data_IF_915459505324
#
_entry.id   IF_915459505324
#
_cell.length_a   1.000
_cell.length_b   1.000
_cell.length_c   1.000
_cell.angle_alpha   90.00
_cell.angle_beta   90.00
_cell.angle_gamma   90.00
#
_symmetry.space_group_name_H-M   'P 1'
#
loop_
_entity.id
_entity.type
_entity.pdbx_description
1 polymer ?
#
# COMPACT_ATOMS: atom_id res chain seq x y z
N UNK A 1 -7.99 38.76 33.00
CA UNK A 1 -6.84 39.23 33.26
C UNK A 1 -6.07 38.30 32.09
N UNK A 2 -5.48 38.74 31.32
CA UNK A 2 -4.69 37.96 30.07
C UNK A 2 -2.98 37.79 30.62
N UNK A 3 -3.23 35.83 30.30
CA UNK A 3 -1.63 35.55 30.77
C UNK A 3 -1.22 35.32 29.16
N UNK A 4 -0.25 35.99 29.26
CA UNK A 4 0.60 35.74 27.97
C UNK A 4 1.42 34.70 28.61
N UNK A 5 1.66 33.59 27.22
CA UNK A 5 2.36 32.63 27.07
C UNK A 5 1.21 31.86 25.89
N UNK A 6 2.45 31.89 24.78
CA UNK A 6 2.19 30.41 24.07
C UNK A 6 2.70 29.36 23.91
N UNK A 7 1.69 28.68 24.44
CA UNK A 7 2.30 27.18 25.06
C UNK A 7 2.43 26.36 23.48
N UNK A 8 3.43 25.58 23.68
CA UNK A 8 4.41 25.33 22.96
C UNK A 8 4.48 23.81 23.62
N UNK A 9 3.91 22.13 23.16
CA UNK A 9 3.78 21.10 23.60
C UNK A 9 4.65 20.27 22.48
N UNK A 10 5.11 19.39 22.61
CA UNK A 10 5.80 18.61 22.28
C UNK A 10 6.16 16.75 22.38
N UNK A 11 5.91 15.99 21.48
CA UNK A 11 6.50 15.00 22.01
C UNK A 11 7.54 13.85 20.82
N UNK A 12 8.17 13.17 21.38
CA UNK A 12 8.67 12.47 20.33
C UNK A 12 8.52 10.79 20.86
N UNK A 13 8.32 10.44 20.05
CA UNK A 13 8.43 8.64 19.81
C UNK A 13 9.55 8.45 18.59
N UNK A 14 10.11 7.09 19.70
CA UNK A 14 11.34 6.38 18.59
C UNK A 14 10.78 4.93 18.64
N UNK A 15 10.60 4.23 18.32
CA UNK A 15 10.99 2.60 17.92
C UNK A 15 11.28 2.11 17.07
N UNK A 16 10.91 0.45 17.14
CA UNK A 16 11.87 -0.24 16.27
C UNK A 16 11.02 -1.26 16.22
N UNK A 17 10.46 -1.26 14.77
CA UNK A 17 9.63 -2.95 14.04
C UNK A 17 10.21 -3.88 13.47
N UNK A 18 10.17 -5.18 14.04
CA UNK A 18 10.13 -6.44 12.90
C UNK A 18 8.95 -6.86 12.21
N UNK A 19 8.75 -7.56 11.54
CA UNK A 19 7.71 -8.43 10.10
C UNK A 19 7.98 -9.39 9.75
N UNK A 20 7.69 -10.34 10.14
CA UNK A 20 8.11 -12.25 9.74
C UNK A 20 6.69 -13.00 8.81
N UNK A 21 7.00 -13.11 7.85
CA UNK A 21 5.82 -13.99 6.93
C UNK A 21 6.57 -15.16 6.32
N UNK A 22 6.07 -15.85 7.16
CA UNK A 22 6.23 -17.50 6.24
C UNK A 22 4.96 -17.88 5.71
N UNK A 23 5.09 -18.32 4.32
CA UNK A 23 3.62 -18.87 4.01
C UNK A 23 4.30 -20.27 3.20
N UNK A 24 3.14 -21.33 3.71
CA UNK A 24 3.44 -22.22 2.53
C UNK A 24 2.20 -22.77 2.41
N UNK A 25 1.48 -23.41 1.25
CA UNK A 25 0.19 -23.94 0.58
C UNK A 25 0.72 -25.10 0.04
N UNK A 26 -0.59 -26.06 -0.27
CA UNK A 26 -0.50 -27.14 -0.66
C UNK A 26 -1.91 -27.21 -1.91
N UNK A 27 -1.65 -27.55 -2.94
CA UNK A 27 -3.36 -27.72 -3.63
C UNK A 27 -3.36 -28.35 -4.12
N UNK A 28 -4.47 -29.60 -3.90
CA UNK A 28 -4.70 -31.05 -4.50
C UNK A 28 -6.08 -30.99 -5.13
N UNK A 29 -5.76 -31.05 -6.56
CA UNK A 29 -6.64 -31.43 -7.61
C UNK A 29 -6.90 -32.84 -7.40
N UNK A 30 -8.67 -33.20 -7.35
CA UNK A 30 -9.20 -34.44 -7.97
C UNK A 30 -9.65 -34.43 -9.78
N UNK A 31 -10.20 -35.29 -10.52
CA UNK A 31 -10.61 -34.71 -11.72
C UNK A 31 -11.69 -36.07 -11.47
N UNK A 32 -12.51 -35.94 -12.30
CA UNK A 32 -13.63 -37.36 -12.56
C UNK A 32 -14.44 -37.51 -11.29
N UNK A 33 -15.08 -36.50 -10.61
CA UNK A 33 -16.06 -37.30 -9.24
C UNK A 33 -17.21 -38.07 -9.52
N UNK A 34 -16.95 -39.41 -8.85
CA UNK A 34 -17.88 -39.85 -8.92
C UNK A 34 -18.94 -40.24 -8.68
N UNK A 35 -19.45 -39.44 -7.93
CA UNK A 35 -20.61 -38.46 -7.19
C UNK A 35 -20.76 -36.86 -7.57
N UNK A 36 -21.78 -36.17 -8.70
CA UNK A 36 -21.31 -34.92 -9.36
C UNK A 36 -21.76 -34.05 -8.04
N UNK A 37 -22.52 -33.95 -7.44
CA UNK A 37 -23.11 -32.82 -6.78
C UNK A 37 -23.33 -33.02 -5.00
N UNK A 38 -23.08 -33.84 -4.38
CA UNK A 38 -23.49 -34.21 -3.02
C UNK A 38 -22.05 -34.45 -2.56
N UNK A 39 -20.94 -34.95 -2.52
CA UNK A 39 -19.58 -34.81 -1.78
C UNK A 39 -18.24 -34.61 -2.01
N UNK A 40 -17.93 -33.09 -2.01
CA UNK A 40 -16.98 -32.72 -2.37
C UNK A 40 -15.49 -33.16 -1.43
N UNK A 41 -15.19 -34.16 -1.80
CA UNK A 41 -14.04 -34.80 -1.14
C UNK A 41 -13.01 -35.30 -2.32
N UNK A 42 -11.69 -35.42 -1.30
CA UNK A 42 -10.81 -35.87 -2.22
C UNK A 42 -10.83 -37.30 -2.58
N UNK A 43 -11.06 -38.14 -1.89
CA UNK A 43 -11.25 -39.71 -1.95
C UNK A 43 -12.54 -39.83 -2.57
N UNK A 44 -13.57 -39.19 -3.43
CA UNK A 44 -14.87 -39.20 -4.66
C UNK A 44 -14.02 -39.00 -5.60
N UNK A 45 -13.24 -39.62 -6.03
CA UNK A 45 -12.98 -40.11 -7.80
C UNK A 45 -12.13 -41.35 -7.75
N UNK A 46 -12.14 -42.02 -8.74
CA UNK A 46 -11.41 -43.16 -8.83
C UNK A 46 -10.30 -43.14 -9.85
N UNK A 47 -10.03 -41.60 -10.33
CA UNK A 47 -8.78 -41.20 -11.07
C UNK A 47 -7.71 -40.84 -9.57
N UNK A 48 -6.14 -41.13 -9.65
CA UNK A 48 -5.40 -40.82 -8.88
C UNK A 48 -5.50 -39.45 -8.66
N UNK A 49 -5.25 -38.96 -7.73
CA UNK A 49 -5.33 -37.16 -7.47
C UNK A 49 -3.86 -36.63 -8.04
N UNK A 50 -4.46 -35.24 -8.73
CA UNK A 50 -3.08 -34.86 -9.55
C UNK A 50 -2.73 -33.73 -8.69
N UNK A 51 -2.07 -34.45 -7.41
CA UNK A 51 -1.42 -33.67 -6.71
C UNK A 51 -0.45 -32.44 -7.54
N UNK A 52 -0.83 -31.03 -7.28
CA UNK A 52 0.38 -29.94 -7.62
C UNK A 52 0.52 -29.59 -6.36
N UNK A 53 1.64 -30.66 -5.96
CA UNK A 53 2.93 -30.20 -4.46
C UNK A 53 3.62 -28.57 -4.86
N UNK A 54 3.45 -27.53 -5.68
CA UNK A 54 4.34 -26.94 -5.27
C UNK A 54 4.24 -26.50 -3.60
N UNK A 55 5.10 -27.04 -3.29
CA UNK A 55 5.56 -25.92 -1.83
C UNK A 55 6.45 -25.28 -2.23
N UNK A 56 6.02 -23.89 -2.49
CA UNK A 56 6.46 -22.45 -2.47
C UNK A 56 6.27 -22.27 -0.82
N UNK A 57 7.29 -22.48 -0.27
CA UNK A 57 7.32 -22.03 1.30
C UNK A 57 7.72 -20.57 1.17
N UNK A 58 7.47 -19.37 1.18
CA UNK A 58 7.92 -18.38 1.12
C UNK A 58 7.93 -17.84 2.57
N UNK A 59 9.33 -17.51 2.90
CA UNK A 59 10.07 -16.69 3.39
C UNK A 59 10.17 -14.96 3.89
N UNK A 60 9.72 -13.73 4.16
CA UNK A 60 9.79 -12.62 4.45
C UNK A 60 10.22 -11.82 5.90
N UNK A 61 10.44 -11.45 5.25
CA UNK A 61 11.11 -10.30 6.75
C UNK A 61 11.34 -9.22 6.35
N UNK A 62 10.81 -8.15 7.25
CA UNK A 62 10.99 -6.31 6.87
C UNK A 62 11.35 -6.59 8.57
N UNK A 63 12.45 -5.48 8.86
CA UNK A 63 12.68 -4.68 10.21
C UNK A 63 12.83 -3.27 9.60
N UNK A 64 12.61 -2.44 10.79
CA UNK A 64 12.66 -0.80 10.66
C UNK A 64 13.29 -0.21 11.89
N UNK A 65 13.69 0.76 11.85
CA UNK A 65 13.51 1.88 12.88
C UNK A 65 12.86 3.36 12.39
N UNK A 66 12.32 4.24 13.66
CA UNK A 66 11.03 5.00 13.00
C UNK A 66 11.05 6.22 14.24
N UNK A 67 11.17 7.47 13.65
CA UNK A 67 11.18 8.66 14.79
C UNK A 67 9.67 9.04 14.32
N UNK A 68 8.93 10.14 15.13
CA UNK A 68 8.10 10.82 14.84
C UNK A 68 8.17 11.77 15.80
N UNK A 69 8.28 13.18 15.36
CA UNK A 69 8.04 14.41 16.55
C UNK A 69 6.53 15.02 15.89
N UNK A 70 6.10 14.93 17.28
CA UNK A 70 4.89 16.06 17.57
C UNK A 70 4.85 17.29 18.03
N UNK A 71 4.36 18.13 17.42
CA UNK A 71 4.53 19.54 17.81
C UNK A 71 3.25 20.54 17.37
N UNK A 72 2.77 21.14 18.84
CA UNK A 72 1.26 21.89 18.91
C UNK A 72 1.97 23.34 19.75
N UNK A 73 1.14 24.41 18.95
CA UNK A 73 1.33 25.60 19.32
C UNK A 73 -0.10 26.26 19.56
N UNK A 74 -0.10 26.63 20.67
CA UNK A 74 -1.58 27.45 21.09
C UNK A 74 -2.54 26.80 20.72
N UNK A 75 -2.99 25.33 20.48
CA UNK A 75 -3.70 24.67 19.70
C UNK A 75 -4.45 25.05 18.70
N UNK A 76 -3.94 25.71 17.96
CA UNK A 76 -4.02 26.32 16.56
C UNK A 76 -3.40 25.86 15.70
N UNK A 77 -1.79 25.59 16.01
CA UNK A 77 -0.80 25.03 14.74
C UNK A 77 -0.22 23.39 15.29
N UNK A 78 -0.72 22.91 14.27
CA UNK A 78 0.03 21.36 14.88
C UNK A 78 0.98 20.93 13.36
N UNK A 79 2.53 20.35 13.81
CA UNK A 79 3.24 19.83 13.19
C UNK A 79 3.43 18.83 13.77
N UNK A 80 3.87 17.81 12.69
CA UNK A 80 4.14 16.45 12.68
C UNK A 80 4.98 15.68 11.69
N UNK A 81 6.20 15.19 12.08
CA UNK A 81 7.59 14.75 11.28
C UNK A 81 7.74 13.56 11.35
N UNK A 82 8.03 12.51 10.49
CA UNK A 82 8.39 11.13 10.94
C UNK A 82 9.41 10.96 9.95
N UNK A 83 9.92 10.13 10.13
CA UNK A 83 11.50 9.74 9.53
C UNK A 83 11.69 8.19 10.21
N UNK A 84 11.62 7.52 8.97
CA UNK A 84 12.03 6.21 8.85
C UNK A 84 12.69 5.52 8.27
N UNK A 85 13.40 4.18 8.26
CA UNK A 85 14.34 3.27 7.71
C UNK A 85 14.07 1.94 7.50
N UNK A 86 13.58 1.59 6.72
CA UNK A 86 13.61 -0.07 7.14
C UNK A 86 14.82 -0.96 5.88
N UNK A 87 14.69 -2.21 6.37
CA UNK A 87 15.44 -3.54 5.75
C UNK A 87 14.53 -4.50 5.51
N UNK A 88 14.71 -4.92 4.22
CA UNK A 88 13.75 -6.06 3.63
C UNK A 88 14.47 -7.24 2.92
N UNK A 89 14.22 -8.58 3.38
CA UNK A 89 14.55 -9.78 2.95
C UNK A 89 14.25 -9.99 1.17
N UNK A 90 13.62 -9.10 0.71
CA UNK A 90 12.90 -9.37 -0.76
C UNK A 90 14.05 -8.90 -1.28
N UNK A 91 14.80 -7.82 -0.88
CA UNK A 91 15.63 -6.86 -2.19
C UNK A 91 17.06 -7.14 -1.60
N UNK A 92 17.60 -7.15 -2.76
CA UNK A 92 19.39 -7.33 -2.80
C UNK A 92 20.08 -6.96 -1.70
N UNK A 93 21.27 -7.11 -1.11
CA UNK A 93 21.71 -6.85 0.30
C UNK A 93 22.07 -5.90 0.33
N UNK A 94 23.08 -5.58 -1.03
CA UNK A 94 23.28 -3.94 -0.95
C UNK A 94 22.44 -2.90 -1.17
N UNK A 95 21.45 -3.18 -1.54
CA UNK A 95 19.89 -2.08 -1.39
C UNK A 95 18.90 -2.60 -1.03
N UNK A 96 18.75 -3.34 0.23
CA UNK A 96 18.08 -3.59 1.16
C UNK A 96 17.44 -2.54 2.07
N UNK A 97 17.86 -1.39 2.17
CA UNK A 97 17.60 -0.46 2.81
C UNK A 97 16.98 0.80 2.00
N UNK A 98 15.69 1.05 2.85
CA UNK A 98 15.34 2.54 2.57
C UNK A 98 14.75 3.28 3.38
N UNK A 99 15.11 4.77 3.13
CA UNK A 99 14.40 5.76 4.20
C UNK A 99 13.69 6.43 3.30
N UNK A 100 12.50 7.46 4.19
CA UNK A 100 11.70 7.53 4.22
C UNK A 100 10.80 8.62 4.78
N UNK A 101 10.73 10.16 4.50
CA UNK A 101 10.53 10.70 5.33
C UNK A 101 9.01 11.21 5.35
N UNK A 102 8.33 11.98 6.33
CA UNK A 102 7.31 12.64 6.09
C UNK A 102 7.04 13.80 6.99
N UNK A 103 6.20 15.17 6.39
CA UNK A 103 5.54 15.93 7.11
C UNK A 103 4.61 16.61 6.92
N UNK A 104 3.54 16.74 8.07
CA UNK A 104 2.46 17.67 8.05
C UNK A 104 2.14 18.49 8.73
N UNK A 105 1.18 19.54 8.38
CA UNK A 105 1.38 20.76 8.96
C UNK A 105 -0.63 20.89 8.84
N UNK A 106 -0.69 21.52 9.90
CA UNK A 106 -2.09 21.58 10.61
C UNK A 106 -2.42 23.06 10.87
N UNK A 107 -3.46 24.05 10.37
CA UNK A 107 -3.19 25.52 10.99
C UNK A 107 -5.14 25.87 11.06
N UNK A 108 -5.57 25.61 12.28
CA UNK A 108 -6.96 26.08 12.56
C UNK A 108 -7.20 27.67 12.91
N UNK A 109 -7.52 28.26 11.36
CA UNK A 109 -7.43 29.64 11.43
C UNK A 109 -8.73 30.49 11.90
N UNK A 110 -9.38 29.59 12.56
CA UNK A 110 -11.04 30.20 13.28
C UNK A 110 -10.22 30.40 14.10
N UNK A 111 -9.25 29.50 15.15
CA UNK A 111 -9.16 29.61 16.52
C UNK A 111 -7.73 30.62 17.30
N UNK A 112 -6.99 30.68 15.71
CA UNK A 112 -5.79 31.63 15.65
C UNK A 112 -6.23 33.36 15.36
N UNK A 113 -7.58 33.38 14.80
CA UNK A 113 -7.77 34.67 14.63
C UNK A 113 -8.87 34.84 15.52
N UNK A 114 -9.87 33.92 16.61
CA UNK A 114 -10.77 34.03 17.06
C UNK A 114 -12.09 34.24 16.34
N UNK A 115 -12.65 33.71 15.15
CA UNK A 115 -13.52 34.07 14.33
C UNK A 115 -14.63 33.81 15.68
N UNK A 116 -15.01 32.77 16.34
CA UNK A 116 -15.94 32.53 17.65
C UNK A 116 -16.76 34.55 18.18
N UNK A 117 -15.74 35.39 17.81
CA UNK A 117 -16.31 36.59 18.66
C UNK A 117 -16.43 37.58 17.00
N UNK A 118 -15.84 37.07 15.55
CA UNK A 118 -15.50 38.08 14.71
C UNK A 118 -16.43 37.47 13.69
N UNK A 119 -17.06 36.54 13.54
CA UNK A 119 -17.46 35.23 12.39
C UNK A 119 -18.01 34.57 12.76
N UNK A 120 -19.47 34.32 13.45
CA UNK A 120 -19.67 33.79 13.94
C UNK A 120 -20.43 32.44 12.89
N UNK A 121 -20.32 32.84 11.62
CA UNK A 121 -20.89 31.48 11.00
C UNK A 121 -19.67 30.76 10.74
N UNK A 122 -19.26 31.25 10.92
CA UNK A 122 -17.89 29.88 10.96
C UNK A 122 -17.25 29.36 11.79
N UNK A 123 -17.33 28.31 12.13
CA UNK A 123 -16.90 27.36 13.70
C UNK A 123 -16.16 26.91 13.32
N UNK A 124 -15.56 26.33 11.95
CA UNK A 124 -14.03 26.15 12.39
C UNK A 124 -13.58 25.79 10.87
N UNK A 125 -12.54 26.48 10.62
CA UNK A 125 -11.91 26.96 9.56
C UNK A 125 -10.28 26.16 9.87
N UNK A 126 -10.12 24.87 8.85
CA UNK A 126 -8.53 24.42 9.07
C UNK A 126 -7.88 24.25 7.72
N UNK A 127 -6.60 24.56 7.75
CA UNK A 127 -5.90 24.33 6.37
C UNK A 127 -4.69 23.55 6.94
N UNK A 128 -4.43 22.16 5.79
CA UNK A 128 -3.58 21.23 5.91
C UNK A 128 -3.04 21.05 4.56
N UNK A 129 -1.39 20.79 5.33
CA UNK A 129 -0.61 20.15 4.05
C UNK A 129 0.32 19.29 4.54
N UNK A 130 0.26 18.62 3.48
CA UNK A 130 1.31 17.29 3.70
C UNK A 130 2.30 17.04 2.75
N UNK A 131 3.63 16.43 3.26
CA UNK A 131 4.46 15.81 2.11
C UNK A 131 5.18 14.39 2.98
N UNK A 132 4.84 13.29 2.00
CA UNK A 132 5.74 12.41 2.43
C UNK A 132 6.54 11.63 1.33
N UNK A 133 6.86 10.44 1.81
CA UNK A 133 7.62 8.80 0.98
C UNK A 133 7.42 7.78 1.36
N UNK A 134 7.03 7.14 0.97
CA UNK A 134 6.60 5.72 1.55
C UNK A 134 7.70 5.07 0.54
N UNK A 135 8.15 4.39 1.10
CA UNK A 135 9.43 2.40 0.79
C UNK A 135 8.44 1.54 0.64
N UNK A 136 8.58 0.79 -0.21
CA UNK A 136 8.27 -0.39 -0.60
C UNK A 136 8.61 -1.38 -1.20
N UNK A 137 8.99 -2.80 -1.45
CA UNK A 137 9.71 -3.68 -1.17
C UNK A 137 9.60 -4.45 -2.44
N UNK A 138 10.07 -5.61 -2.75
CA UNK A 138 9.98 -6.70 -3.94
C UNK A 138 9.09 -8.10 -3.45
N UNK A 139 8.45 -8.54 -4.02
CA UNK A 139 7.90 -10.01 -3.84
C UNK A 139 9.16 -10.87 -3.64
N UNK A 140 9.10 -11.63 -2.73
CA UNK A 140 10.09 -12.80 -2.46
C UNK A 140 10.29 -13.17 -3.65
N UNK A 141 11.93 -13.69 -3.28
CA UNK A 141 12.39 -14.57 -4.48
C UNK A 141 12.75 -14.32 -5.51
N UNK A 142 12.68 -12.82 -6.34
CA UNK A 142 12.78 -12.46 -7.33
C UNK A 142 14.03 -11.56 -7.51
N UNK A 143 14.99 -11.98 -6.70
CA UNK A 143 16.36 -11.09 -6.81
C UNK A 143 17.50 -12.59 -7.60
N UNK A 144 17.44 -13.60 -7.72
CA UNK A 144 18.43 -15.06 -8.19
C UNK A 144 17.36 -15.67 -9.13
N UNK A 145 17.80 -16.12 -10.10
CA UNK A 145 17.34 -16.70 -10.98
C UNK A 145 17.15 -18.58 -10.24
N UNK A 146 16.21 -18.76 -10.77
CA UNK A 146 15.48 -20.25 -9.79
C UNK A 146 15.53 -21.20 -11.10
N UNK A 147 14.88 -22.73 -10.14
CA UNK A 147 14.96 -23.73 -11.03
C UNK A 147 13.33 -24.32 -11.07
N UNK A 148 12.47 -24.14 -12.09
CA UNK A 148 11.36 -24.56 -12.11
C UNK A 148 11.28 -26.61 -12.52
N UNK A 149 9.92 -26.47 -12.32
CA UNK A 149 10.11 -28.28 -13.04
C UNK A 149 10.01 -27.55 -14.45
N UNK A 150 10.17 -28.66 -15.65
CA UNK A 150 10.28 -28.10 -16.82
C UNK A 150 9.04 -28.23 -17.64
N UNK A 151 8.63 -27.46 -18.52
CA UNK A 151 7.43 -27.25 -18.95
C UNK A 151 7.34 -26.69 -20.11
N UNK A 152 7.13 -27.11 -21.26
CA UNK A 152 6.55 -26.62 -22.87
C UNK A 152 5.19 -26.22 -22.92
N UNK A 153 5.38 -24.64 -22.23
CA UNK A 153 3.71 -24.39 -22.64
C UNK A 153 3.76 -23.16 -23.73
N UNK A 154 2.69 -23.60 -24.59
CA UNK A 154 2.70 -22.37 -25.72
C UNK A 154 3.36 -22.74 -26.66
N UNK A 155 4.42 -23.91 -26.97
CA UNK A 155 5.05 -24.08 -27.85
C UNK A 155 3.99 -25.71 -28.94
N UNK A 156 2.76 -25.73 -27.76
CA UNK A 156 2.29 -27.08 -28.90
C UNK A 156 0.50 -26.76 -28.80
N UNK A 157 -0.14 -26.28 -29.49
CA UNK A 157 -1.49 -25.93 -30.00
C UNK A 157 -2.25 -26.75 -28.71
N UNK A 158 -3.18 -26.07 -28.10
CA UNK A 158 -4.18 -26.81 -26.67
C UNK A 158 -3.65 -27.98 -26.01
N UNK A 159 -2.31 -27.61 -25.74
CA UNK A 159 -1.71 -29.23 -24.77
C UNK A 159 -0.50 -28.17 -24.02
N UNK A 160 -0.17 -28.60 -22.94
CA UNK A 160 1.08 -28.20 -22.55
C UNK A 160 1.66 -29.28 -22.06
N UNK A 161 3.07 -29.55 -22.36
CA UNK A 161 4.19 -30.82 -22.04
C UNK A 161 4.74 -30.67 -20.64
N UNK A 162 4.62 -31.27 -19.62
CA UNK A 162 5.09 -30.93 -18.18
C UNK A 162 5.66 -32.19 -18.32
N UNK A 163 6.85 -32.42 -16.83
CA UNK A 163 7.77 -33.19 -16.31
C UNK A 163 6.34 -33.80 -15.10
N UNK A 164 7.20 -34.85 -14.56
CA UNK A 164 7.45 -36.02 -15.62
C UNK A 164 7.31 -36.66 -16.77
N UNK A 165 8.38 -36.79 -17.31
CA UNK A 165 7.85 -37.71 -18.76
C UNK A 165 8.33 -39.04 -18.51
N UNK A 166 7.89 -40.35 -18.75
CA UNK A 166 8.05 -41.42 -18.73
C UNK A 166 8.85 -41.57 -17.01
N UNK A 167 8.37 -41.00 -16.14
CA UNK A 167 8.51 -41.33 -14.49
C UNK A 167 10.04 -40.83 -14.59
N UNK A 168 10.65 -40.11 -15.34
CA UNK A 168 11.73 -38.92 -15.48
C UNK A 168 11.42 -37.55 -15.07
N UNK A 169 12.24 -36.98 -14.00
CA UNK A 169 11.79 -35.59 -13.72
C UNK A 169 12.92 -34.54 -14.30
N UNK A 170 12.31 -33.35 -14.66
CA UNK A 170 13.47 -32.54 -15.48
C UNK A 170 12.98 -31.07 -14.83
N UNK A 171 14.14 -30.43 -14.88
CA UNK A 171 14.09 -29.05 -14.30
C UNK A 171 14.49 -28.42 -15.42
N UNK A 172 14.30 -26.58 -15.50
CA UNK A 172 14.43 -25.85 -16.26
C UNK A 172 14.54 -24.36 -15.68
N UNK A 173 15.23 -23.67 -16.25
CA UNK A 173 15.65 -21.93 -15.74
C UNK A 173 14.05 -21.38 -15.83
N UNK A 174 13.64 -20.72 -14.69
CA UNK A 174 12.65 -19.90 -15.12
C UNK A 174 12.52 -19.39 -16.20
N UNK A 175 11.41 -18.74 -17.10
CA UNK A 175 11.25 -17.54 -18.02
C UNK A 175 11.36 -16.54 -17.42
N UNK A 176 10.93 -15.87 -15.89
CA UNK A 176 11.42 -14.56 -15.46
C UNK A 176 12.60 -14.77 -15.04
N UNK A 177 13.96 -13.79 -15.18
CA UNK A 177 15.14 -13.41 -14.77
C UNK A 177 15.02 -12.74 -13.60
N UNK A 178 15.66 -13.14 -12.72
CA UNK A 178 15.82 -12.13 -11.41
C UNK A 178 17.29 -11.17 -11.06
N UNK A 179 17.26 -10.46 -10.78
CA UNK A 179 17.76 -8.98 -10.89
C UNK A 179 18.28 -8.40 -9.57
N UNK A 180 19.72 -8.62 -9.64
CA UNK A 180 20.45 -8.60 -8.31
C UNK A 180 20.35 -6.54 -8.12
N UNK A 181 20.30 -5.83 -8.72
CA UNK A 181 20.52 -4.53 -8.72
C UNK A 181 18.62 -3.45 -8.15
N UNK A 182 18.13 -4.16 -8.01
CA UNK A 182 16.59 -4.09 -7.52
C UNK A 182 16.75 -2.71 -6.76
N UNK A 183 16.26 -1.60 -6.82
CA UNK A 183 16.16 -0.96 -5.67
C UNK A 183 14.74 -0.60 -5.34
N UNK A 184 14.77 -0.84 -3.66
CA UNK A 184 13.15 -0.31 -3.49
C UNK A 184 12.18 0.81 -4.09
N UNK A 185 10.77 0.55 -4.43
CA UNK A 185 10.35 1.28 -4.50
C UNK A 185 9.99 2.40 -3.98
N UNK A 186 9.78 3.67 -4.29
CA UNK A 186 9.60 4.99 -3.53
C UNK A 186 8.10 5.74 -4.32
N UNK A 187 7.07 6.32 -3.31
CA UNK A 187 6.09 6.82 -3.82
C UNK A 187 6.46 7.91 -2.85
N UNK A 188 5.97 9.35 -3.33
CA UNK A 188 6.18 10.37 -3.14
C UNK A 188 4.80 11.38 -2.69
N UNK A 189 4.79 11.64 -1.81
CA UNK A 189 3.33 12.20 -1.93
C UNK A 189 3.24 14.03 -1.16
N UNK A 190 2.03 14.69 -2.15
CA UNK A 190 2.00 15.86 -1.70
C UNK A 190 0.31 16.22 -1.69
N UNK A 191 0.12 16.54 -0.67
CA UNK A 191 -1.43 16.83 -0.51
C UNK A 191 -1.64 18.71 0.70
N UNK A 192 -2.50 19.09 0.09
CA UNK A 192 -3.10 20.39 0.28
C UNK A 192 -4.50 20.40 0.38
N UNK A 193 -4.94 20.65 1.95
CA UNK A 193 -6.44 20.39 2.30
C UNK A 193 -7.28 21.45 2.99
N UNK A 194 -8.70 21.58 3.05
CA UNK A 194 -9.21 22.32 3.93
C UNK A 194 -10.24 21.89 4.24
N UNK A 195 -10.78 21.81 5.67
CA UNK A 195 -11.83 21.73 6.73
C UNK A 195 -12.65 22.89 6.69
N UNK A 196 -13.64 22.89 6.85
CA UNK A 196 -14.68 24.19 6.49
C UNK A 196 -15.94 23.77 7.53
N UNK A 197 -16.31 24.26 8.43
CA UNK A 197 -17.44 24.37 9.18
C UNK A 197 -18.23 25.33 9.48
N UNK A 198 -19.54 25.33 9.44
CA UNK A 198 -20.22 26.68 9.11
C UNK A 198 -21.76 26.52 9.85
N UNK A 199 -22.46 27.33 10.56
CA UNK A 199 -23.22 27.65 11.23
C UNK A 199 -24.00 26.80 12.27
N UNK A 200 -23.02 26.59 13.11
CA UNK A 200 -23.29 25.13 14.05
C UNK A 200 -23.13 24.47 14.04
N UNK A 201 -22.03 23.83 13.29
CA UNK A 201 -21.69 22.59 12.34
C UNK A 201 -22.83 22.33 11.79
N UNK A 202 -23.78 22.69 10.78
CA UNK A 202 -24.94 22.34 9.99
C UNK A 202 -24.34 22.20 8.51
N UNK A 203 -23.49 23.02 8.15
CA UNK A 203 -22.48 22.66 7.21
C UNK A 203 -21.02 22.42 7.06
N UNK A 204 -20.67 21.07 6.84
CA UNK A 204 -19.15 20.77 6.59
C UNK A 204 -18.54 20.49 5.39
N UNK A 205 -17.53 21.04 4.87
CA UNK A 205 -16.74 20.91 3.84
C UNK A 205 -14.87 20.42 4.04
N UNK A 206 -15.20 19.30 3.67
CA UNK A 206 -13.90 18.81 3.64
C UNK A 206 -13.42 18.76 2.65
N UNK A 207 -12.45 19.40 2.01
CA UNK A 207 -11.74 19.31 0.41
C UNK A 207 -10.14 19.51 0.29
N UNK A 208 -10.03 18.33 -0.33
CA UNK A 208 -8.51 17.78 -0.58
C UNK A 208 -7.52 17.56 -1.88
N UNK A 209 -7.07 18.15 -1.96
CA UNK A 209 -6.00 17.84 -3.48
C UNK A 209 -4.43 17.13 -3.28
N UNK A 210 -4.66 15.89 -3.97
CA UNK A 210 -3.03 15.45 -3.94
C UNK A 210 -2.44 15.06 -4.63
N UNK A 211 -1.40 15.31 -4.98
CA UNK A 211 -0.52 14.46 -6.09
C UNK A 211 0.45 13.00 -5.67
N UNK A 212 0.69 12.14 -5.70
CA UNK A 212 1.31 10.71 -5.34
C UNK A 212 2.22 10.49 -6.55
N UNK A 213 3.23 10.28 -6.66
CA UNK A 213 4.30 9.79 -7.49
C UNK A 213 4.89 8.61 -7.40
N UNK A 214 4.16 7.00 -7.44
CA UNK A 214 5.37 6.08 -7.51
C UNK A 214 6.70 6.07 -8.54
N UNK A 215 7.73 6.01 -8.23
CA UNK A 215 9.42 5.58 -8.94
C UNK A 215 9.53 4.01 -8.55
N UNK A 216 10.23 3.73 -9.43
CA UNK A 216 10.89 2.46 -9.25
C UNK A 216 10.10 1.16 -9.21
N UNK A 217 8.52 0.85 -9.54
CA UNK A 217 8.12 -0.39 -8.94
C UNK A 217 8.25 -1.49 -9.71
N UNK A 218 8.81 -2.54 -8.81
CA UNK A 218 9.23 -3.68 -8.46
C UNK A 218 8.42 -4.68 -9.39
N UNK A 219 8.47 -5.00 -11.11
CA UNK A 219 7.66 -5.45 -12.05
C UNK A 219 8.64 -6.46 -13.23
N UNK A 220 7.68 -7.42 -13.66
CA UNK A 220 8.69 -8.71 -14.54
C UNK A 220 8.28 -7.77 -15.68
N UNK A 221 9.17 -7.19 -16.74
CA UNK A 221 9.13 -6.31 -18.18
C UNK A 221 9.58 -7.49 -19.04
N UNK A 222 8.77 -7.44 -19.97
CA UNK A 222 9.14 -8.53 -21.38
C UNK A 222 11.00 -8.27 -22.00
N UNK A 223 11.22 -9.08 -22.10
CA UNK A 223 12.30 -9.21 -22.91
C UNK A 223 12.48 -10.07 -24.45
N UNK A 224 13.71 -9.52 -25.04
CA UNK A 224 13.55 -10.34 -26.39
C UNK A 224 14.45 -12.42 -25.75
N UNK A 225 13.63 -13.24 -26.41
CA UNK A 225 13.59 -14.45 -25.85
C UNK A 225 14.96 -14.94 -26.43
N UNK A 226 15.79 -14.21 -27.42
CA UNK A 226 17.33 -14.55 -27.43
C UNK A 226 18.21 -14.56 -26.03
N UNK A 227 17.88 -13.52 -25.42
CA UNK A 227 18.32 -13.65 -23.91
C UNK A 227 18.39 -15.21 -23.14
N UNK A 228 17.35 -15.77 -23.73
CA UNK A 228 17.38 -17.27 -22.87
C UNK A 228 15.99 -17.14 -21.93
N UNK A 229 15.68 -15.77 -21.63
CA UNK A 229 14.57 -15.49 -20.97
C UNK A 229 13.24 -14.87 -21.59
N UNK A 230 11.72 -14.63 -20.95
CA UNK A 230 10.73 -14.02 -21.44
C UNK A 230 10.60 -12.88 -20.69
N UNK A 231 10.82 -12.99 -19.62
CA UNK A 231 10.99 -11.30 -18.78
C UNK A 231 11.86 -11.84 -18.00
N UNK A 232 12.36 -9.77 -17.11
CA UNK A 232 13.29 -9.74 -16.12
C UNK A 232 12.86 -8.59 -15.38
N UNK A 233 12.87 -9.27 -13.77
CA UNK A 233 12.27 -8.34 -12.92
C UNK A 233 13.08 -6.80 -12.63
N UNK A 234 12.37 -5.33 -12.86
CA UNK A 234 13.17 -4.34 -12.89
C UNK A 234 12.13 -3.44 -11.76
N UNK A 235 13.27 -2.13 -11.85
CA UNK A 235 12.39 -1.47 -11.32
C UNK A 235 11.91 0.04 -12.77
N UNK A 236 10.43 -0.23 -12.63
CA UNK A 236 10.09 0.37 -13.80
C UNK A 236 9.15 1.73 -13.69
N UNK A 237 9.67 2.26 -14.55
CA UNK A 237 8.63 3.58 -14.83
C UNK A 237 8.28 4.59 -13.36
N UNK A 238 7.51 5.29 -13.81
CA UNK A 238 7.01 6.46 -12.54
C UNK A 238 5.41 6.52 -13.41
N UNK A 239 4.87 6.13 -12.27
CA UNK A 239 2.86 6.31 -12.24
C UNK A 239 2.83 7.36 -10.82
N UNK A 240 1.54 8.55 -12.06
CA UNK A 240 1.39 9.28 -11.19
C UNK A 240 -0.01 9.45 -10.95
N UNK A 241 -0.79 9.46 -9.74
CA UNK A 241 -1.72 9.40 -9.88
C UNK A 241 -2.23 10.94 -8.68
N UNK A 242 -3.09 11.90 -9.19
CA UNK A 242 -3.36 13.28 -8.06
C UNK A 242 -4.94 13.22 -8.79
N UNK A 243 -5.43 13.94 -7.56
CA UNK A 243 -6.99 14.11 -7.51
C UNK A 243 -7.50 14.73 -6.64
N UNK A 244 -8.61 14.71 -6.43
CA UNK A 244 -9.31 15.98 -5.70
C UNK A 244 -10.47 15.06 -5.33
N UNK A 245 -10.42 15.35 -3.87
CA UNK A 245 -11.36 14.51 -3.04
C UNK A 245 -12.29 16.06 -2.46
N UNK A 246 -13.57 15.37 -1.86
CA UNK A 246 -14.63 15.98 -1.33
C UNK A 246 -15.54 15.49 -0.27
N UNK A 247 -15.86 16.23 0.69
CA UNK A 247 -16.74 15.65 1.31
C UNK A 247 -17.57 16.90 1.81
N UNK A 248 -19.02 16.31 1.78
CA UNK A 248 -19.92 17.63 2.19
C UNK A 248 -20.93 17.46 3.38
N UNK A 249 -20.70 17.08 4.41
CA UNK A 249 -21.90 17.41 5.27
C UNK A 249 -23.26 18.34 5.60
N UNK A 250 -24.16 18.11 5.62
CA UNK A 250 -25.32 19.70 5.81
C UNK A 250 -26.61 18.73 6.62
N UNK A 251 -26.70 19.54 7.76
CA UNK A 251 -27.67 19.36 8.65
C UNK A 251 -28.79 20.24 8.24
N UNK A 252 -29.96 20.26 7.54
CA UNK A 252 -30.76 21.32 6.83
C UNK A 252 -31.77 21.34 7.76
N UNK A 253 -32.18 20.15 8.99
CA UNK A 253 -33.21 20.85 9.82
C UNK A 253 -32.43 20.30 11.11
N UNK A 254 -32.44 20.58 11.75
CA UNK A 254 -32.24 20.34 13.15
C UNK A 254 -33.16 20.93 14.47
N UNK A 255 -34.34 20.02 14.72
CA UNK A 255 -34.97 20.42 15.72
C UNK A 255 -34.89 19.45 17.11
N UNK A 256 -35.98 19.78 18.06
CA UNK A 256 -35.69 19.31 19.48
C UNK A 256 -36.09 17.76 19.60
N UNK A 257 -36.63 17.22 18.63
CA UNK A 257 -37.45 15.51 18.42
C UNK A 257 -36.94 15.26 17.06
N UNK A 258 -35.87 15.97 15.78
CA UNK A 258 -35.97 15.63 14.93
C UNK A 258 -34.21 16.01 14.40
N UNK A 259 -33.28 15.17 13.69
CA UNK A 259 -32.30 15.84 12.95
C UNK A 259 -32.60 15.32 11.64
N UNK A 260 -32.28 15.76 10.72
CA UNK A 260 -31.85 15.38 9.17
C UNK A 260 -30.49 16.10 8.41
N UNK A 261 -30.06 14.78 8.43
CA UNK A 261 -28.07 15.10 8.22
C UNK A 261 -28.40 14.23 6.69
N UNK A 262 -27.63 15.09 6.06
CA UNK A 262 -27.06 14.74 4.95
C UNK A 262 -25.93 14.62 3.93
N UNK A 263 -25.04 13.97 3.78
CA UNK A 263 -23.95 13.06 3.43
C UNK A 263 -23.40 13.43 1.59
N UNK A 264 -22.64 13.79 0.96
CA UNK A 264 -22.09 13.78 -0.38
C UNK A 264 -20.71 13.80 -0.18
N UNK A 265 -20.35 13.00 -1.04
CA UNK A 265 -18.72 12.55 -1.06
C UNK A 265 -18.47 12.48 -2.46
N UNK A 266 -17.23 13.46 -3.29
CA UNK A 266 -17.09 13.15 -4.41
C UNK A 266 -15.17 13.20 -4.51
N UNK A 267 -15.08 12.01 -5.18
CA UNK A 267 -13.42 11.80 -5.69
C UNK A 267 -13.48 11.53 -7.12
N UNK A 268 -12.25 11.92 -7.72
CA UNK A 268 -11.76 12.11 -8.98
C UNK A 268 -10.16 11.83 -8.62
N UNK A 269 -9.72 10.90 -9.77
CA UNK A 269 -8.04 10.28 -9.76
C UNK A 269 -7.89 10.28 -11.86
#
# INVERSE_FOLDING_TARGET
MMLPNGALEFDLTLGYNQYHRYRSYSEDEIKGLVLEQSFPNLANTTATPSVTAGFPSELWRRQGVYGIFEAGFNDFIFLTATARNTWSSALPKENNSYFYPSVSLSFIASDAFNFDNNLEAIDMLKLRAAYGKAGNDANPYVIYPDFVEGQVTGGIPFSDLTFPLNNVRGYEYDNVLGNLNLQPEISTDYEVGVDISLFNYRLALEATYYDRTTEGMILPRTVASSSGFRSLWDNIGKIQNNGFEMGLGITPLRLKAFSWDMSYNFSQN
#
